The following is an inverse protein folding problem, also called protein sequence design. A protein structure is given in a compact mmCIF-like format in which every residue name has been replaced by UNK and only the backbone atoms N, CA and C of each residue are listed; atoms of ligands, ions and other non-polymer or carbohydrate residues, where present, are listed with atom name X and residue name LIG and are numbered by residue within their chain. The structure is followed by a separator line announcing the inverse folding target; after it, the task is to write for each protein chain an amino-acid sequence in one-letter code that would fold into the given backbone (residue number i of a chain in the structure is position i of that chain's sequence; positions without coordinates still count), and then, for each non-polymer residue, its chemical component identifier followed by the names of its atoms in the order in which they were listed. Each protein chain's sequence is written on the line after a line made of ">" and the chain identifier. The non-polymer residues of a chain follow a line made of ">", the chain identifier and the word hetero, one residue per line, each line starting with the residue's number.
data_IF_829426213807
#
_entry.id   IF_829426213807
#
_cell.length_a   1.000
_cell.length_b   1.000
_cell.length_c   1.000
_cell.angle_alpha   90.00
_cell.angle_beta   90.00
_cell.angle_gamma   90.00
#
_symmetry.space_group_name_H-M   'P 1'
#
loop_
_entity.id
_entity.type
_entity.pdbx_description
1 polymer ?
#
# COMPACT_ATOMS: atom_id res chain seq x y z
N UNK A 1 23.13 8.81 -7.46
CA UNK A 1 22.84 7.88 -6.48
C UNK A 1 23.86 6.64 -6.89
N UNK A 2 24.88 6.62 -5.74
CA UNK A 2 25.72 6.51 -5.45
C UNK A 2 25.48 4.88 -5.57
N UNK A 3 26.63 3.72 -6.13
CA UNK A 3 26.34 2.38 -5.74
C UNK A 3 26.02 1.85 -4.80
N UNK A 4 26.03 2.54 -3.58
CA UNK A 4 26.13 2.18 -2.09
C UNK A 4 24.33 2.34 -1.59
N UNK A 5 23.57 3.47 -2.08
CA UNK A 5 22.17 3.63 -2.04
C UNK A 5 21.51 2.52 -2.96
N UNK A 6 21.98 2.24 -4.29
CA UNK A 6 21.16 0.96 -5.04
C UNK A 6 20.97 0.10 -4.33
N UNK A 7 22.35 -0.30 -3.53
CA UNK A 7 22.94 -1.55 -3.10
C UNK A 7 21.74 -2.11 -1.69
N UNK A 8 21.84 -0.07 -1.07
CA UNK A 8 21.08 -0.98 0.01
C UNK A 8 19.38 -0.44 -0.27
N UNK A 9 18.70 0.20 -1.16
CA UNK A 9 17.50 -0.18 -1.82
C UNK A 9 17.18 -1.34 -1.90
N UNK A 10 17.99 -2.12 -3.14
CA UNK A 10 18.12 -3.61 -3.77
C UNK A 10 17.24 -4.71 -1.69
N UNK A 11 18.37 -4.16 -0.69
CA UNK A 11 18.49 -5.20 0.12
C UNK A 11 17.55 -5.11 0.86
N UNK A 12 16.60 -3.59 1.51
CA UNK A 12 15.78 -3.21 1.68
C UNK A 12 14.54 -4.40 0.78
N UNK A 13 14.42 -3.87 -0.51
CA UNK A 13 13.53 -4.53 -1.27
C UNK A 13 13.02 -5.83 -1.01
N UNK A 14 14.24 -6.95 -1.23
CA UNK A 14 14.76 -8.18 -0.85
C UNK A 14 13.62 -8.82 1.01
N UNK A 15 13.95 -7.48 1.81
CA UNK A 15 13.66 -8.02 2.84
C UNK A 15 12.35 -7.83 3.44
N UNK A 16 11.95 -6.61 2.44
CA UNK A 16 10.24 -6.25 2.35
C UNK A 16 9.32 -7.10 1.58
N UNK A 17 10.11 -7.81 0.31
CA UNK A 17 9.12 -8.65 -0.24
C UNK A 17 9.39 -10.40 0.50
N UNK A 18 10.61 -10.74 0.64
CA UNK A 18 10.46 -11.60 2.33
C UNK A 18 9.22 -11.60 3.22
N UNK A 19 9.19 -10.43 3.58
CA UNK A 19 8.51 -10.18 5.01
C UNK A 19 7.01 -10.53 4.49
N UNK A 20 6.26 -9.87 3.15
CA UNK A 20 5.24 -10.69 2.63
C UNK A 20 5.04 -11.78 2.25
N UNK A 21 6.09 -12.56 1.89
CA UNK A 21 5.96 -13.98 2.11
C UNK A 21 5.90 -14.71 3.17
N UNK A 22 6.80 -14.21 4.10
CA UNK A 22 6.35 -15.15 5.91
C UNK A 22 5.32 -14.47 6.25
N UNK A 23 4.60 -13.41 6.11
CA UNK A 23 3.09 -12.82 6.67
C UNK A 23 2.46 -13.54 5.88
N UNK A 24 2.25 -14.01 4.26
CA UNK A 24 1.07 -15.15 4.32
C UNK A 24 1.52 -16.45 4.58
N UNK A 25 2.99 -16.81 4.63
CA UNK A 25 3.10 -18.21 5.49
C UNK A 25 2.59 -18.77 6.90
N UNK A 26 2.25 -17.27 7.23
CA UNK A 26 2.05 -17.08 9.09
C UNK A 26 0.32 -16.77 8.79
N UNK A 27 -0.22 -16.64 7.93
CA UNK A 27 -1.73 -16.38 7.93
C UNK A 27 -2.43 -17.55 7.60
N UNK A 28 -3.62 -18.19 8.93
CA UNK A 28 -4.31 -19.49 8.88
C UNK A 28 -4.92 -19.86 7.47
N UNK A 29 -4.82 -20.50 7.32
CA UNK A 29 -5.50 -21.38 6.06
C UNK A 29 -6.63 -21.13 5.71
N UNK A 30 -7.99 -20.52 6.42
CA UNK A 30 -8.81 -20.24 6.64
C UNK A 30 -9.18 -18.76 6.26
N UNK A 31 -8.34 -17.97 6.27
CA UNK A 31 -8.43 -16.40 6.35
C UNK A 31 -7.58 -16.18 4.87
N UNK A 32 -6.92 -16.76 4.70
CA UNK A 32 -5.69 -17.13 3.65
C UNK A 32 -6.17 -16.44 1.93
N UNK A 33 -5.76 -15.03 1.74
CA UNK A 33 -6.17 -14.65 0.20
C UNK A 33 -5.95 -15.50 -0.70
N UNK A 34 -6.54 -16.18 -2.08
CA UNK A 34 -6.19 -16.76 -3.03
C UNK A 34 -4.85 -16.20 -4.02
N UNK A 35 -4.25 -16.87 -4.71
CA UNK A 35 -2.98 -16.31 -4.90
C UNK A 35 -2.76 -15.59 -6.30
N UNK A 36 -4.32 -15.40 -7.29
CA UNK A 36 -4.94 -14.43 -7.69
C UNK A 36 -4.76 -13.29 -7.51
N UNK A 37 -5.45 -13.22 -6.27
CA UNK A 37 -5.78 -11.45 -5.52
C UNK A 37 -4.37 -11.16 -5.34
N UNK A 38 -3.65 -12.29 -4.60
CA UNK A 38 -2.67 -11.32 -3.71
C UNK A 38 -1.26 -11.20 -4.85
N UNK A 39 -1.64 -11.77 -5.78
CA UNK A 39 -0.75 -11.34 -7.15
C UNK A 39 -1.29 -10.07 -7.72
N UNK A 40 -2.38 -9.84 -7.38
CA UNK A 40 -3.01 -8.17 -7.92
C UNK A 40 -2.72 -7.18 -6.84
N UNK A 41 -3.18 -7.85 -5.43
CA UNK A 41 -2.49 -6.27 -4.61
C UNK A 41 -1.31 -6.20 -4.16
N UNK A 42 -0.40 -7.21 -4.70
CA UNK A 42 1.16 -7.08 -4.12
C UNK A 42 1.69 -5.88 -5.49
N UNK A 43 1.60 -5.43 -6.55
CA UNK A 43 1.78 -4.90 -7.60
C UNK A 43 1.11 -3.18 -6.56
N UNK A 44 0.04 -3.29 -6.09
CA UNK A 44 -0.78 -1.74 -5.61
C UNK A 44 0.33 -1.66 -4.48
N UNK A 45 0.60 -1.90 -3.38
CA UNK A 45 1.72 -1.89 -2.18
C UNK A 45 3.45 -1.27 -3.13
N UNK A 46 3.38 -2.33 -4.16
CA UNK A 46 4.67 -1.50 -4.93
C UNK A 46 4.85 0.05 -5.23
N UNK A 47 3.70 0.39 -5.74
CA UNK A 47 3.38 1.61 -6.47
C UNK A 47 3.36 2.55 -5.55
N UNK A 48 2.86 2.43 -4.17
CA UNK A 48 2.48 2.94 -2.98
C UNK A 48 3.76 3.49 -2.63
N UNK A 49 4.45 2.56 -2.49
CA UNK A 49 5.75 2.54 -1.80
C UNK A 49 6.94 3.84 -2.83
N UNK A 50 6.61 3.14 -4.13
CA UNK A 50 7.89 4.14 -5.30
C UNK A 50 7.19 5.82 -4.76
N UNK A 51 5.61 5.98 -4.87
CA UNK A 51 5.06 7.44 -4.62
C UNK A 51 5.43 7.80 -2.95
N UNK A 52 5.63 7.65 -2.37
CA UNK A 52 6.03 7.83 -1.34
C UNK A 52 7.90 8.09 -1.40
N UNK A 53 8.68 7.00 -1.79
CA UNK A 53 9.57 7.46 -1.58
C UNK A 53 9.99 8.53 -2.92
N UNK A 54 9.47 9.03 -3.91
CA UNK A 54 9.64 9.78 -4.94
C UNK A 54 9.38 11.33 -4.24
N UNK A 55 7.92 11.33 -3.16
CA UNK A 55 7.32 12.29 -2.57
C UNK A 55 8.38 12.71 -1.53
N UNK A 56 9.43 12.06 -0.79
CA UNK A 56 10.32 11.83 0.24
C UNK A 56 11.42 12.64 -0.54
N UNK A 57 12.20 11.92 -1.78
CA UNK A 57 13.29 12.65 -2.55
C UNK A 57 13.23 14.14 -2.68
N UNK A 58 12.08 14.09 -3.50
CA UNK A 58 11.50 15.75 -3.37
C UNK A 58 11.36 16.34 -2.19
N UNK A 59 10.92 16.09 -1.58
CA UNK A 59 10.56 16.98 0.40
C UNK A 59 12.32 17.09 0.50
N UNK A 60 13.15 16.04 0.31
CA UNK A 60 14.49 16.33 0.98
C UNK A 60 14.98 17.22 0.18
N UNK A 61 15.02 17.85 -0.78
CA UNK A 61 15.30 18.58 -1.69
C UNK A 61 14.77 20.00 -1.62
N UNK A 62 14.25 19.85 -1.24
CA UNK A 62 13.27 21.78 -1.23
C UNK A 62 13.39 22.08 0.61
N UNK A 63 13.94 21.29 1.17
CA UNK A 63 14.09 20.94 3.12
C UNK A 63 15.12 21.83 3.57
N UNK A 64 16.24 20.88 2.66
CA UNK A 64 17.80 21.81 3.11
C UNK A 64 18.11 20.48 4.38
N UNK A 65 17.50 19.73 4.70
CA UNK A 65 17.54 18.72 5.86
C UNK A 65 18.26 17.21 5.55
N UNK A 66 18.92 16.80 6.61
CA UNK A 66 19.23 15.48 6.18
C UNK A 66 18.05 14.40 5.89
N UNK A 67 18.39 13.88 5.06
CA UNK A 67 17.52 13.11 3.84
C UNK A 67 17.12 11.63 4.59
N UNK A 68 17.85 11.41 5.47
CA UNK A 68 17.81 9.97 6.33
C UNK A 68 16.24 10.42 7.59
N UNK A 69 16.56 11.74 7.98
CA UNK A 69 15.89 11.98 9.11
C UNK A 69 14.51 12.64 8.64
N UNK A 70 14.56 13.42 7.40
CA UNK A 70 13.33 13.74 7.50
C UNK A 70 12.56 12.22 6.15
N UNK A 71 13.12 11.32 5.62
CA UNK A 71 12.49 9.92 5.01
C UNK A 71 11.79 9.32 6.59
N UNK A 72 12.81 9.24 7.60
CA UNK A 72 12.37 8.37 8.76
C UNK A 72 11.18 9.62 9.46
N UNK A 73 11.49 10.53 9.77
CA UNK A 73 9.71 11.66 10.03
C UNK A 73 8.49 10.92 9.13
N UNK A 74 8.71 11.24 8.00
CA UNK A 74 8.11 10.95 6.77
C UNK A 74 7.03 9.63 6.89
N UNK A 75 8.16 8.32 7.24
CA UNK A 75 7.73 7.42 7.28
C UNK A 75 7.03 6.84 8.68
N UNK A 76 7.25 7.59 9.96
CA UNK A 76 6.61 7.40 11.09
C UNK A 76 5.37 8.46 10.92
N UNK A 77 5.36 8.97 10.12
CA UNK A 77 3.67 10.10 10.30
C UNK A 77 3.02 9.31 8.74
N UNK A 78 3.34 8.76 7.98
CA UNK A 78 3.06 8.07 7.11
C UNK A 78 1.88 6.49 8.05
N UNK A 79 3.00 6.09 8.71
CA UNK A 79 2.74 4.63 9.60
C UNK A 79 1.75 5.12 10.75
N UNK A 80 1.31 6.57 11.35
CA UNK A 80 0.41 6.87 12.28
C UNK A 80 -0.19 7.63 11.71
N UNK A 81 -0.46 8.84 11.00
CA UNK A 81 -1.26 9.79 10.67
C UNK A 81 -1.98 9.36 9.22
N UNK A 82 -0.82 8.78 8.39
CA UNK A 82 -1.48 8.24 7.38
C UNK A 82 -2.75 7.12 6.95
N UNK A 83 -2.09 6.08 8.04
CA UNK A 83 -2.92 5.28 8.04
C UNK A 83 -4.50 5.56 8.92
N UNK A 84 -4.63 6.18 9.87
CA UNK A 84 -5.42 7.10 10.45
C UNK A 84 -6.73 7.48 9.46
N UNK A 85 -5.84 8.26 8.14
CA UNK A 85 -6.81 8.95 7.16
C UNK A 85 -7.24 8.46 6.36
N UNK A 86 -6.56 6.93 6.13
CA UNK A 86 -6.91 6.09 5.35
C UNK A 86 -8.48 5.27 5.75
N UNK A 87 -8.10 5.13 7.18
CA UNK A 87 -9.23 4.03 7.87
C UNK A 87 -10.27 5.07 8.06
N UNK A 88 -10.13 6.36 7.98
CA UNK A 88 -11.18 7.37 8.66
C UNK A 88 -11.91 7.49 7.03
N UNK A 89 -11.39 7.76 6.13
CA UNK A 89 -11.68 7.47 4.08
C UNK A 89 -12.40 6.51 4.25
N UNK A 90 -11.95 5.15 4.53
CA UNK A 90 -12.75 3.57 4.09
C UNK A 90 -14.03 3.49 5.38
N UNK A 91 -13.74 4.25 6.57
CA UNK A 91 -15.12 4.25 7.06
C UNK A 91 -15.84 5.00 6.41
N UNK A 92 -15.90 6.43 5.65
CA UNK A 92 -16.70 7.44 5.03
C UNK A 92 -17.25 6.66 4.05
N UNK A 93 -16.23 6.54 2.91
CA UNK A 93 -16.87 5.77 1.71
C UNK A 93 -17.81 4.76 2.35
N UNK A 94 -17.40 3.54 3.20
CA UNK A 94 -18.03 2.60 3.50
C UNK A 94 -19.64 3.21 4.37
N UNK A 95 -19.73 3.84 4.78
CA UNK A 95 -21.05 4.62 5.37
C UNK A 95 -21.95 5.46 4.04
N UNK A 96 -21.24 5.83 3.15
CA UNK A 96 -21.84 6.65 1.16
C UNK A 96 -22.01 5.52 0.89
N UNK A 97 -21.64 4.25 0.44
CA UNK A 97 -21.96 3.28 -0.24
C UNK A 97 -23.03 2.44 0.63
N UNK A 98 -23.09 2.17 1.95
CA UNK A 98 -24.27 1.37 2.81
C UNK A 98 -25.17 2.41 2.33
N UNK A 99 -25.70 3.80 2.21
CA UNK A 99 -26.50 4.63 2.07
C UNK A 99 -27.05 4.83 0.71
N UNK A 100 -26.02 4.35 -0.11
CA UNK A 100 -26.26 4.67 -1.66
C UNK A 100 -26.43 2.87 -2.13
N UNK A 101 -26.46 2.13 -1.68
CA UNK A 101 -27.03 0.80 -1.94
C UNK A 101 -25.78 0.09 -3.35
N UNK A 102 -24.88 0.44 -3.10
CA UNK A 102 -23.63 0.30 -4.52
C UNK A 102 -23.23 -0.81 -4.11
N UNK A 103 -23.86 -2.31 -4.26
CA UNK A 103 -23.58 -3.38 -4.60
C UNK A 103 -21.98 -3.46 -5.03
N UNK A 104 -21.94 -2.75 -6.03
CA UNK A 104 -20.88 -3.52 -7.00
C UNK A 104 -19.46 -2.98 -5.72
N UNK A 105 -19.16 -2.06 -4.58
CA UNK A 105 -18.50 -1.85 -3.92
C UNK A 105 -18.15 -2.26 -2.54
N UNK A 106 -19.05 -3.49 -2.56
CA UNK A 106 -18.19 -3.86 -1.06
C UNK A 106 -16.91 -4.48 -0.90
N UNK A 107 -16.28 -3.72 -0.07
CA UNK A 107 -14.82 -4.52 0.11
C UNK A 107 -15.02 -5.47 0.66
N UNK A 108 -14.02 -6.16 0.25
CA UNK A 108 -14.12 -7.81 0.98
C UNK A 108 -14.64 -8.78 -0.42
N UNK A 109 -15.03 -8.47 -0.91
CA UNK A 109 -15.79 -9.46 -1.62
C UNK A 109 -15.31 -9.49 -3.31
N UNK A 110 -14.25 -9.89 -3.81
CA UNK A 110 -14.48 -10.09 -5.35
C UNK A 110 -16.00 -11.18 -6.08
N UNK A 111 -16.36 -10.24 -6.85
CA UNK A 111 -17.66 -11.18 -7.01
C UNK A 111 -17.14 -12.20 -8.08
N UNK A 112 -17.35 -13.38 -8.52
CA UNK A 112 -16.80 -14.42 -9.46
C UNK A 112 -17.56 -14.02 -11.06
N UNK A 113 -16.89 -13.56 -12.29
CA UNK A 113 -15.97 -13.31 -12.54
C UNK A 113 -15.16 -12.34 -12.01
N UNK A 114 -13.72 -12.58 -11.15
CA UNK A 114 -13.19 -11.45 -11.06
C UNK A 114 -13.22 -10.40 -12.05
N UNK A 115 -13.96 -8.99 -11.82
CA UNK A 115 -14.15 -7.80 -12.88
C UNK A 115 -12.62 -7.06 -12.85
N UNK A 116 -12.07 -6.97 -13.85
CA UNK A 116 -10.64 -5.86 -13.84
C UNK A 116 -11.27 -4.22 -13.61
N UNK A 117 -12.39 -4.42 -13.65
CA UNK A 117 -13.04 -2.74 -13.43
C UNK A 117 -12.91 -2.31 -12.21
N UNK A 118 -13.52 -3.40 -10.86
CA UNK A 118 -13.60 -3.12 -9.82
C UNK A 118 -12.01 -3.14 -9.23
N UNK A 119 -11.15 -3.88 -9.93
CA UNK A 119 -9.72 -3.48 -9.27
C UNK A 119 -9.57 -2.07 -9.83
N UNK A 120 -9.64 -1.87 -10.70
CA UNK A 120 -9.44 -0.44 -11.34
C UNK A 120 -9.98 1.10 -10.58
N UNK A 121 -11.51 0.37 -10.02
CA UNK A 121 -12.06 1.24 -9.09
C UNK A 121 -11.53 1.57 -8.24
N UNK A 122 -11.18 0.56 -7.27
CA UNK A 122 -10.07 0.27 -6.10
C UNK A 122 -8.81 0.98 -5.96
N UNK A 123 -8.15 1.03 -7.29
CA UNK A 123 -7.19 1.94 -7.57
C UNK A 123 -7.19 3.25 -7.60
N UNK A 124 -8.40 3.71 -7.73
CA UNK A 124 -8.71 5.04 -8.19
C UNK A 124 -9.17 5.98 -7.13
N UNK A 125 -9.78 5.22 -5.76
CA UNK A 125 -10.38 5.03 -4.76
C UNK A 125 -9.38 5.33 -3.62
#
# INVERSE_FOLDING_TARGET
>A
MDSFGIFLQGLLGVVAFSTLMLKRFREPKHERRSWKIWFLDTPKQAIEMLFIHFANVYLSDVTEEDPCTLYLINFLLDATLGMLLIYIGICAVSSIVEWQQWHTLHFGKYDDPAQCSAWMGQCTL
#
